data_IF_554781376677
#
_entry.id   IF_554781376677
#
_cell.length_a   1.000
_cell.length_b   1.000
_cell.length_c   1.000
_cell.angle_alpha   90.00
_cell.angle_beta   90.00
_cell.angle_gamma   90.00
#
_symmetry.space_group_name_H-M   'P 1'
#
loop_
_entity.id
_entity.type
_entity.pdbx_description
1 polymer ?
#
# COMPACT_ATOMS: atom_id res chain seq x y z
N UNK A 1 13.46 -14.49 6.96
CA UNK A 1 13.41 -13.30 7.55
C UNK A 1 13.63 -12.72 9.09
N UNK A 2 13.91 -11.71 9.85
CA UNK A 2 14.13 -11.62 10.84
C UNK A 2 12.56 -11.68 11.77
N UNK A 3 12.64 -12.14 12.74
CA UNK A 3 11.45 -11.72 13.63
C UNK A 3 10.63 -10.66 13.57
N UNK A 4 9.36 -10.39 12.84
CA UNK A 4 8.75 -8.56 13.01
C UNK A 4 7.85 -8.84 14.44
N UNK A 5 7.95 -7.42 15.12
CA UNK A 5 6.91 -7.54 16.42
C UNK A 5 6.43 -5.79 15.83
N UNK A 6 4.73 -6.33 16.21
CA UNK A 6 4.04 -4.94 15.76
C UNK A 6 2.95 -5.30 16.40
N UNK A 7 2.29 -3.73 17.06
CA UNK A 7 0.81 -4.74 17.81
C UNK A 7 0.07 -4.42 16.79
N UNK A 8 0.01 -4.34 15.48
CA UNK A 8 -1.19 -4.34 14.35
C UNK A 8 -0.56 -4.94 13.02
N UNK A 9 -1.46 -6.14 12.74
CA UNK A 9 -0.78 -6.68 11.08
C UNK A 9 -1.99 -6.17 10.51
N UNK A 10 -2.02 -5.62 9.34
CA UNK A 10 -3.08 -6.15 8.31
C UNK A 10 -2.28 -6.76 7.14
N UNK A 11 -3.13 -7.23 6.53
CA UNK A 11 -3.50 -8.63 5.79
C UNK A 11 -4.96 -8.01 4.38
N UNK A 12 -3.71 -7.81 3.61
CA UNK A 12 -4.63 -7.02 1.99
C UNK A 12 -5.93 -8.29 1.70
N UNK A 13 -5.36 -9.50 1.44
CA UNK A 13 -5.97 -10.52 0.73
C UNK A 13 -5.43 -11.60 1.21
N UNK A 14 -5.68 -13.36 0.68
CA UNK A 14 -5.62 -14.43 1.27
C UNK A 14 -4.99 -15.22 0.05
N UNK A 15 -3.48 -14.64 0.03
CA UNK A 15 -2.72 -15.10 -0.99
C UNK A 15 -1.20 -15.58 0.47
N UNK A 16 -0.72 -17.25 -0.04
CA UNK A 16 0.06 -17.56 0.89
C UNK A 16 1.79 -16.93 0.85
N UNK A 17 1.98 -16.02 0.00
CA UNK A 17 2.75 -15.19 0.00
C UNK A 17 2.47 -13.68 0.90
N UNK A 18 1.17 -13.66 0.87
CA UNK A 18 0.92 -12.60 1.34
C UNK A 18 0.49 -12.39 3.10
N UNK A 19 -0.19 -13.56 3.27
CA UNK A 19 -0.63 -13.71 4.66
C UNK A 19 -0.08 -14.75 5.85
N UNK A 20 1.35 -14.59 6.03
CA UNK A 20 1.73 -14.91 6.60
C UNK A 20 1.74 -14.02 7.84
N UNK A 21 0.68 -13.83 8.51
CA UNK A 21 0.76 -13.02 10.04
C UNK A 21 1.15 -13.49 11.14
N UNK A 22 1.08 -15.18 11.29
CA UNK A 22 1.69 -15.83 12.67
C UNK A 22 3.12 -15.72 12.45
N UNK A 23 3.79 -15.21 11.56
CA UNK A 23 5.34 -14.95 11.61
C UNK A 23 5.76 -13.32 12.50
N UNK A 24 4.75 -12.65 12.62
CA UNK A 24 5.38 -10.92 13.78
C UNK A 24 4.25 -11.70 15.07
N UNK A 25 4.84 -11.11 16.01
CA UNK A 25 4.47 -11.25 17.17
C UNK A 25 4.47 -10.17 17.87
N UNK A 26 3.55 -9.84 19.09
CA UNK A 26 3.11 -8.14 19.62
C UNK A 26 4.69 -7.98 20.15
N UNK A 27 5.06 -6.64 20.60
CA UNK A 27 6.21 -6.08 20.73
C UNK A 27 6.38 -6.40 22.02
N UNK A 28 7.54 -6.98 23.23
CA UNK A 28 7.74 -7.34 23.84
C UNK A 28 8.16 -6.03 25.31
N UNK A 29 8.31 -4.74 24.65
CA UNK A 29 8.10 -3.41 25.53
C UNK A 29 6.04 -3.63 25.64
N UNK A 30 5.48 -4.32 25.07
CA UNK A 30 3.82 -3.87 25.90
C UNK A 30 3.43 -4.97 26.37
N UNK A 31 4.55 -6.27 26.63
CA UNK A 31 4.34 -7.25 27.55
C UNK A 31 4.12 -8.51 26.53
N UNK A 32 3.69 -8.68 25.17
CA UNK A 32 4.52 -9.68 24.16
C UNK A 32 2.71 -10.46 23.86
N UNK A 33 3.02 -11.41 23.31
CA UNK A 33 1.49 -12.05 23.05
C UNK A 33 1.09 -12.02 21.34
N UNK A 34 -0.09 -11.96 20.97
CA UNK A 34 -0.49 -11.70 19.62
C UNK A 34 -0.80 -10.16 19.19
N UNK A 35 -0.45 -10.08 17.81
CA UNK A 35 -0.41 -8.60 17.76
C UNK A 35 -2.08 -8.66 17.00
N UNK A 36 -2.65 -7.45 17.20
CA UNK A 36 -4.26 -7.10 16.37
C UNK A 36 -4.26 -7.23 14.88
N UNK A 37 -4.79 -8.45 14.45
CA UNK A 37 -4.70 -8.82 13.08
C UNK A 37 -6.23 -8.48 12.36
N UNK A 38 -5.94 -7.78 11.50
CA UNK A 38 -7.28 -7.33 9.97
C UNK A 38 -7.00 -8.03 8.89
N UNK A 39 -8.16 -8.53 8.98
CA UNK A 39 -7.73 -9.58 7.31
C UNK A 39 -8.93 -9.23 6.58
N UNK A 40 -9.46 -7.81 6.55
CA UNK A 40 -10.76 -7.63 5.67
C UNK A 40 -11.36 -6.51 5.70
N UNK A 41 -12.39 -5.93 4.79
CA UNK A 41 -12.91 -4.70 5.30
C UNK A 41 -13.63 -4.61 6.87
N UNK A 42 -13.66 -2.88 6.98
CA UNK A 42 -14.12 -2.53 8.04
C UNK A 42 -13.66 -1.33 8.59
N UNK A 43 -13.66 -0.85 9.58
CA UNK A 43 -13.56 0.38 10.75
C UNK A 43 -13.13 -0.14 11.76
N UNK A 44 -11.85 0.20 12.29
CA UNK A 44 -11.13 -0.13 13.36
C UNK A 44 -10.46 0.82 13.99
N UNK A 45 -10.46 0.53 15.41
CA UNK A 45 -9.55 1.54 15.70
C UNK A 45 -8.81 0.95 17.08
N UNK A 46 -7.37 0.99 17.07
CA UNK A 46 -6.64 0.30 17.80
C UNK A 46 -5.52 1.56 18.12
N UNK A 47 -5.45 1.71 20.12
CA UNK A 47 -3.96 2.61 19.74
C UNK A 47 -3.80 4.13 19.56
N UNK A 48 -4.63 4.30 19.01
CA UNK A 48 -4.73 5.64 18.45
C UNK A 48 -4.80 6.07 16.88
N UNK A 49 -4.78 4.39 16.26
CA UNK A 49 -4.73 4.16 15.03
C UNK A 49 -5.79 4.07 14.43
N UNK A 50 -6.56 4.83 13.93
CA UNK A 50 -7.78 4.30 12.86
C UNK A 50 -7.73 3.66 11.78
N UNK A 51 -8.37 2.94 11.54
CA UNK A 51 -7.78 2.22 10.40
C UNK A 51 -9.37 1.84 9.22
N UNK A 52 -9.33 2.17 8.08
CA UNK A 52 -10.59 1.61 7.50
C UNK A 52 -10.19 0.63 6.37
N UNK A 53 -10.92 -0.05 6.56
CA UNK A 53 -10.21 -1.40 5.43
C UNK A 53 -11.50 -1.64 4.32
N UNK A 54 -11.11 -1.37 2.54
CA UNK A 54 -12.31 -1.20 1.94
C UNK A 54 -12.29 -1.91 0.94
N UNK A 55 -13.17 -2.65 0.46
CA UNK A 55 -13.37 -3.81 -0.41
C UNK A 55 -12.64 -3.32 -1.97
N UNK A 56 -11.71 -3.92 -2.34
CA UNK A 56 -11.57 -3.68 -3.90
C UNK A 56 -11.08 -5.65 -4.33
N UNK A 57 -10.95 -5.57 -5.68
CA UNK A 57 -10.58 -6.70 -6.12
C UNK A 57 -8.81 -6.73 -7.18
N UNK A 58 -8.63 -7.83 -6.80
CA UNK A 58 -7.30 -8.38 -7.40
C UNK A 58 -7.35 -8.84 -8.47
N UNK A 59 -7.92 -8.42 -9.59
CA UNK A 59 -8.16 -8.43 -10.70
C UNK A 59 -9.15 -7.66 -11.59
N UNK A 60 -9.52 -7.20 -13.02
CA UNK A 60 -10.47 -6.42 -13.05
C UNK A 60 -11.84 -7.30 -13.44
N UNK A 61 -12.06 -8.12 -12.98
CA UNK A 61 -12.84 -8.93 -13.34
C UNK A 61 -13.84 -9.09 -12.03
N UNK A 62 -13.69 -8.38 -11.18
CA UNK A 62 -13.86 -8.42 -9.82
C UNK A 62 -14.24 -9.61 -9.10
N UNK A 63 -12.68 -9.96 -9.09
CA UNK A 63 -12.15 -11.04 -8.25
C UNK A 63 -12.27 -12.19 -9.13
N UNK A 64 -13.06 -12.65 -9.78
CA UNK A 64 -13.43 -13.85 -10.47
C UNK A 64 -11.93 -14.79 -10.87
N UNK A 65 -10.60 -14.22 -11.16
CA UNK A 65 -9.83 -14.67 -11.50
C UNK A 65 -8.86 -14.91 -10.22
N UNK A 66 -8.49 -14.04 -9.26
CA UNK A 66 -7.25 -13.69 -8.33
C UNK A 66 -8.18 -13.50 -6.80
N UNK A 67 -9.48 -13.27 -6.79
CA UNK A 67 -9.78 -12.89 -5.62
C UNK A 67 -10.21 -11.44 -5.07
N UNK A 68 -10.45 -11.14 -4.16
CA UNK A 68 -10.91 -9.88 -3.78
C UNK A 68 -9.41 -9.77 -3.10
N UNK A 69 -9.10 -8.50 -2.92
CA UNK A 69 -8.64 -7.45 -1.96
C UNK A 69 -8.96 -6.60 -0.90
N UNK A 70 -8.46 -5.97 0.01
CA UNK A 70 -8.94 -4.91 0.29
C UNK A 70 -7.75 -3.89 1.04
N UNK A 71 -8.03 -2.58 0.39
CA UNK A 71 -7.41 -1.51 0.25
C UNK A 71 -7.55 -0.92 2.06
N UNK A 72 -6.08 -0.05 2.59
CA UNK A 72 -6.53 -0.16 3.51
C UNK A 72 -6.15 1.36 3.67
N UNK A 73 -6.88 2.61 4.74
CA UNK A 73 -6.78 3.91 5.11
C UNK A 73 -6.34 3.93 6.62
N UNK A 74 -5.27 4.60 6.75
CA UNK A 74 -4.87 4.60 7.74
C UNK A 74 -4.84 5.80 8.54
N UNK A 75 -4.98 6.55 9.77
CA UNK A 75 -4.56 7.36 10.04
C UNK A 75 -3.87 6.94 11.16
N UNK A 76 -2.70 7.69 11.09
CA UNK A 76 -1.90 8.18 12.23
C UNK A 76 -1.06 8.97 12.75
N UNK A 77 -0.87 9.60 13.80
CA UNK A 77 0.03 10.92 14.38
C UNK A 77 -0.23 11.89 13.29
N UNK A 78 -1.57 11.83 13.11
CA UNK A 78 -2.44 12.84 12.52
C UNK A 78 -1.88 12.67 10.76
N UNK A 79 -1.37 11.93 10.00
CA UNK A 79 -0.83 11.36 8.73
C UNK A 79 -1.86 10.46 7.92
N UNK A 80 -2.26 10.38 6.86
CA UNK A 80 -3.04 9.75 6.37
C UNK A 80 -2.76 8.45 5.36
N UNK A 81 -2.58 7.38 5.06
CA UNK A 81 -1.86 6.78 4.96
C UNK A 81 -2.86 5.47 4.06
N UNK A 82 -2.51 5.49 2.94
CA UNK A 82 -3.05 4.65 1.87
C UNK A 82 -2.30 3.48 1.31
N UNK A 83 -2.59 1.92 1.73
CA UNK A 83 -2.11 1.09 0.97
C UNK A 83 -3.11 0.31 0.25
N UNK A 84 -2.97 0.33 -1.25
CA UNK A 84 -3.82 -0.33 -2.06
C UNK A 84 -3.80 -2.01 -2.22
N UNK A 85 -2.41 -2.38 -1.29
CA UNK A 85 -2.27 -4.22 -1.44
C UNK A 85 -2.17 -4.50 -2.98
N UNK A 86 -2.44 -5.71 -3.37
CA UNK A 86 -2.63 -6.19 -4.57
C UNK A 86 -3.90 -5.47 -5.40
N UNK A 87 -4.35 -4.31 -5.75
CA UNK A 87 -5.04 -3.82 -6.53
C UNK A 87 -4.73 -4.14 -7.89
N UNK A 88 -5.92 -5.06 -8.49
CA UNK A 88 -5.91 -5.28 -9.92
C UNK A 88 -7.11 -4.55 -10.74
N UNK A 89 -8.05 -3.56 -10.53
CA UNK A 89 -8.75 -2.52 -11.01
C UNK A 89 -7.94 -1.72 -11.77
N UNK A 90 -8.46 -1.40 -12.82
CA UNK A 90 -7.73 -0.22 -13.55
C UNK A 90 -7.86 1.06 -12.90
N UNK A 91 -9.02 1.36 -12.28
CA UNK A 91 -9.38 2.65 -11.75
C UNK A 91 -9.91 2.50 -10.77
N UNK A 92 -10.23 3.24 -8.92
CA UNK A 92 -11.21 3.12 -7.86
C UNK A 92 -13.04 3.88 -8.46
N UNK A 93 -13.54 3.17 -8.02
CA UNK A 93 -14.71 3.86 -8.01
C UNK A 93 -15.07 5.23 -7.36
N UNK A 94 -15.97 5.52 -7.55
CA UNK A 94 -16.43 7.18 -6.53
C UNK A 94 -16.55 6.61 -4.96
N UNK A 95 -17.21 5.54 -4.67
CA UNK A 95 -17.30 5.32 -3.67
C UNK A 95 -15.75 4.60 -2.50
N UNK A 96 -15.36 3.99 -3.72
CA UNK A 96 -13.79 4.02 -3.03
C UNK A 96 -13.16 5.05 -2.96
N UNK A 97 -13.10 5.92 -3.61
CA UNK A 97 -12.47 7.18 -3.31
C UNK A 97 -13.09 7.92 -2.41
N UNK A 98 -14.15 8.05 -2.42
CA UNK A 98 -15.20 8.14 -1.28
C UNK A 98 -14.74 8.26 0.55
N UNK A 99 -14.43 6.90 0.69
CA UNK A 99 -14.55 5.99 1.72
C UNK A 99 -12.95 6.05 1.90
N UNK A 100 -11.86 6.25 0.74
CA UNK A 100 -9.91 6.52 1.49
C UNK A 100 -10.05 7.55 1.61
N UNK A 101 -10.65 8.78 1.32
CA UNK A 101 -10.59 10.36 1.41
C UNK A 101 -9.33 11.26 1.15
N UNK A 102 -8.78 11.54 1.94
CA UNK A 102 -7.14 12.90 1.37
C UNK A 102 -6.16 11.47 2.01
N UNK A 103 -5.38 11.35 0.84
CA UNK A 103 -4.46 10.63 1.19
C UNK A 103 -2.80 11.57 1.57
N UNK A 104 -2.08 11.85 2.77
CA UNK A 104 -0.47 11.57 2.30
C UNK A 104 0.36 11.33 2.01
N UNK A 105 -0.06 9.65 2.00
CA UNK A 105 1.22 8.66 1.88
C UNK A 105 0.44 8.03 1.00
N UNK A 106 0.67 7.44 0.05
CA UNK A 106 0.21 6.25 -0.91
C UNK A 106 1.38 5.62 -0.93
N UNK A 107 1.02 3.74 -0.90
CA UNK A 107 1.75 2.88 -1.61
C UNK A 107 0.61 1.98 -2.40
N UNK A 108 1.31 1.82 -3.84
CA UNK A 108 0.61 1.65 -4.77
C UNK A 108 1.33 0.59 -5.83
N UNK A 109 0.79 -0.47 -5.86
CA UNK A 109 1.15 -1.84 -7.13
C UNK A 109 1.67 -1.24 -8.67
N UNK A 110 2.93 -1.57 -9.16
CA UNK A 110 3.26 -1.00 -10.53
C UNK A 110 3.63 -2.40 -11.14
N UNK A 111 3.72 -2.99 -11.00
CA UNK A 111 5.06 -4.26 -11.34
C UNK A 111 4.10 -4.77 -12.75
N UNK A 112 2.37 -4.66 -12.87
CA UNK A 112 1.46 -5.45 -13.42
C UNK A 112 1.23 -6.65 -13.29
N UNK A 113 1.23 -7.68 -14.63
CA UNK A 113 1.16 -9.10 -14.66
C UNK A 113 0.31 -9.66 -13.52
N UNK A 114 0.36 -9.26 -12.13
CA UNK A 114 -0.59 -10.07 -11.05
C UNK A 114 -1.45 -8.10 -10.91
N UNK A 115 -0.69 -7.21 -10.84
CA UNK A 115 -1.63 -6.08 -10.29
C UNK A 115 -1.91 -5.47 -11.48
N UNK A 116 -1.99 -3.89 -10.92
CA UNK A 116 -2.19 -2.55 -11.85
C UNK A 116 -0.59 -2.78 -12.67
N UNK A 117 -0.77 -2.57 -13.85
CA UNK A 117 0.55 -1.64 -14.54
C UNK A 117 1.13 -0.44 -13.98
N UNK A 118 1.64 0.26 -14.75
CA UNK A 118 2.16 1.48 -14.59
C UNK A 118 1.44 2.72 -14.91
N UNK A 119 0.31 2.47 -16.18
CA UNK A 119 -0.62 3.81 -16.64
C UNK A 119 -1.49 3.74 -15.82
N UNK A 120 -2.09 2.57 -14.97
CA UNK A 120 -3.50 2.22 -14.46
C UNK A 120 -3.18 2.86 -13.04
N UNK A 121 -1.86 2.81 -12.48
CA UNK A 121 -0.83 3.01 -10.86
C UNK A 121 -0.66 4.63 -11.09
N UNK A 122 -0.58 5.13 -12.31
CA UNK A 122 -0.05 6.67 -12.51
C UNK A 122 -1.85 7.08 -12.25
N UNK A 123 -2.92 6.18 -13.04
CA UNK A 123 -4.34 6.94 -13.09
C UNK A 123 -4.85 6.89 -11.68
N UNK A 124 -4.56 5.99 -11.31
CA UNK A 124 -5.01 6.05 -9.89
C UNK A 124 -4.40 7.10 -8.36
N UNK A 125 -3.03 7.37 -8.60
CA UNK A 125 -2.53 8.05 -8.04
C UNK A 125 -2.99 9.84 -8.21
N UNK A 126 -3.98 10.13 -9.75
CA UNK A 126 -4.55 10.99 -9.66
C UNK A 126 -5.94 11.50 -9.37
N UNK A 127 -6.66 10.25 -9.33
CA UNK A 127 -7.61 10.04 -8.53
C UNK A 127 -7.75 9.96 -6.86
N UNK A 128 -6.57 10.00 -6.39
CA UNK A 128 -6.03 10.35 -5.32
C UNK A 128 -5.59 11.77 -4.57
N UNK A 129 -4.87 11.68 -5.79
CA UNK A 129 -3.44 13.06 -5.22
C UNK A 129 -2.72 13.41 -4.01
N UNK A 130 -2.30 12.06 -3.94
CA UNK A 130 -0.99 12.13 -2.35
C UNK A 130 -0.17 12.88 -2.90
N UNK A 131 0.08 13.52 -1.38
CA UNK A 131 1.12 14.35 -1.44
C UNK A 131 2.81 13.23 -1.37
N UNK A 132 2.84 12.02 -0.77
CA UNK A 132 3.96 11.47 -1.48
C UNK A 132 3.17 9.86 -2.12
N UNK A 133 4.06 9.23 -3.20
CA UNK A 133 3.55 8.16 -3.79
C UNK A 133 4.52 7.31 -3.75
N UNK A 134 4.45 5.99 -3.26
CA UNK A 134 5.53 4.74 -2.93
C UNK A 134 5.50 4.04 -3.50
N UNK A 135 5.69 3.75 -5.04
CA UNK A 135 5.85 2.48 -5.75
C UNK A 135 6.12 1.34 -4.72
N UNK A 136 5.15 0.11 -4.89
CA UNK A 136 5.39 -1.48 -4.39
C UNK A 136 5.09 -2.44 -5.90
N UNK A 137 5.23 -3.60 -5.21
CA UNK A 137 4.76 -5.02 -6.30
C UNK A 137 5.39 -4.83 -7.13
N UNK A 138 6.99 -4.16 -7.56
CA UNK A 138 7.60 -4.55 -8.46
C UNK A 138 8.77 -5.36 -8.81
N UNK A 139 9.44 -5.76 -10.05
CA UNK A 139 10.22 -6.66 -9.92
C UNK A 139 11.76 -5.85 -9.46
N UNK A 140 12.22 -6.49 -8.72
CA UNK A 140 13.25 -6.32 -7.74
C UNK A 140 14.59 -7.57 -8.15
N UNK A 141 16.02 -6.99 -8.41
CA UNK A 141 16.98 -8.21 -8.43
C UNK A 141 17.05 -9.02 -7.43
N UNK A 142 16.61 -10.69 -8.32
CA UNK A 142 16.50 -12.17 -7.69
C UNK A 142 15.36 -12.39 -7.49
N UNK A 143 14.18 -11.61 -7.39
CA UNK A 143 13.06 -12.07 -7.65
C UNK A 143 12.53 -13.03 -8.81
N UNK A 144 11.77 -14.41 -8.22
CA UNK A 144 11.72 -15.15 -9.56
C UNK A 144 10.36 -15.05 -10.41
N UNK A 145 9.55 -14.20 -10.00
CA UNK A 145 7.90 -13.46 -10.46
C UNK A 145 8.35 -12.61 -11.65
N UNK A 146 7.49 -13.00 -12.61
CA UNK A 146 7.34 -11.96 -13.61
C UNK A 146 6.79 -11.14 -13.45
N UNK A 147 7.33 -9.81 -12.88
CA UNK A 147 7.00 -8.47 -12.79
C UNK A 147 7.22 -7.29 -13.68
N UNK A 148 7.13 -6.25 -13.78
CA UNK A 148 7.27 -5.10 -14.49
C UNK A 148 8.31 -4.21 -13.79
N UNK A 149 8.90 -3.37 -14.08
CA UNK A 149 9.91 -2.51 -13.12
C UNK A 149 9.28 -1.38 -12.90
N UNK A 150 9.47 -0.67 -12.34
CA UNK A 150 8.90 0.51 -11.77
C UNK A 150 9.46 1.96 -12.78
N UNK A 151 10.35 1.48 -13.51
CA UNK A 151 10.90 2.65 -14.98
C UNK A 151 9.61 2.94 -15.22
N UNK A 152 8.56 2.54 -15.94
CA UNK A 152 7.63 3.05 -16.67
C UNK A 152 6.46 3.73 -15.89
N UNK A 153 6.42 3.17 -14.96
CA UNK A 153 5.65 4.37 -13.76
C UNK A 153 6.21 5.29 -13.27
N UNK A 154 7.59 5.46 -13.12
CA UNK A 154 8.49 6.79 -12.70
C UNK A 154 8.67 7.36 -14.09
N UNK A 155 8.08 6.74 -15.56
CA UNK A 155 8.19 7.87 -16.28
C UNK A 155 6.48 8.33 -16.87
N UNK A 156 5.29 7.60 -16.65
CA UNK A 156 4.04 8.21 -16.36
C UNK A 156 3.98 9.33 -15.46
N UNK A 157 4.89 9.33 -13.89
CA UNK A 157 4.75 10.39 -13.06
C UNK A 157 5.65 11.08 -13.26
N UNK A 158 6.54 11.46 -14.57
CA UNK A 158 7.24 12.45 -14.53
C UNK A 158 8.76 12.60 -13.56
N UNK A 159 8.67 11.37 -13.18
CA UNK A 159 9.92 11.20 -12.01
C UNK A 159 11.02 10.18 -11.91
N UNK A 160 11.06 10.27 -13.48
CA UNK A 160 12.35 9.52 -13.89
C UNK A 160 13.80 9.07 -13.10
N UNK A 161 13.95 10.33 -12.80
CA UNK A 161 15.31 10.67 -11.67
C UNK A 161 15.09 10.67 -10.16
N UNK A 162 13.87 9.72 -9.69
CA UNK A 162 13.63 9.59 -8.14
C UNK A 162 15.14 8.20 -7.92
N UNK A 163 15.98 8.57 -7.24
CA UNK A 163 16.88 7.87 -6.65
C UNK A 163 16.24 7.31 -5.72
N UNK A 164 16.72 5.68 -5.91
CA UNK A 164 15.95 4.91 -4.36
C UNK A 164 16.88 5.08 -3.32
N UNK A 165 16.21 4.98 -1.83
CA UNK A 165 16.51 5.37 -0.71
C UNK A 165 16.39 4.26 -0.04
N UNK A 166 16.93 3.81 0.99
CA UNK A 166 16.78 2.63 2.35
C UNK A 166 15.55 2.84 2.82
N UNK A 167 15.47 4.86 3.31
CA UNK A 167 14.48 4.73 4.20
C UNK A 167 13.82 6.07 4.01
N UNK A 168 12.65 6.52 4.75
CA UNK A 168 11.92 7.84 4.57
C UNK A 168 11.41 8.24 5.64
N UNK A 169 12.15 8.99 5.98
CA UNK A 169 11.57 9.96 7.77
C UNK A 169 11.04 11.15 7.23
N UNK A 170 9.43 10.95 7.70
CA UNK A 170 8.70 12.13 7.78
C UNK A 170 7.78 12.62 8.69
N UNK A 171 7.69 13.54 8.94
CA UNK A 171 6.70 14.26 9.98
C UNK A 171 5.75 14.92 8.92
N UNK A 172 4.16 15.12 9.98
CA UNK A 172 3.22 15.96 9.13
C UNK A 172 3.72 17.41 8.55
N UNK A 173 4.58 18.07 8.85
CA UNK A 173 5.32 19.32 8.62
C UNK A 173 5.88 19.09 7.79
N UNK A 174 6.25 17.65 7.60
CA UNK A 174 7.24 17.62 5.93
C UNK A 174 6.43 17.74 4.77
N UNK A 175 5.15 17.33 4.71
CA UNK A 175 4.02 17.06 3.91
C UNK A 175 3.23 18.46 3.73
N UNK A 176 4.24 19.44 3.55
CA UNK A 176 3.90 20.94 2.87
C UNK A 176 3.93 21.23 1.35
N UNK A 177 3.02 21.52 0.47
CA UNK A 177 3.09 21.41 -0.86
C UNK A 177 1.38 20.64 -1.63
N UNK A 178 1.40 21.16 -2.50
CA UNK A 178 0.39 20.25 -3.67
C UNK A 178 0.99 19.46 -4.71
N UNK A 179 2.07 19.65 -4.67
CA UNK A 179 2.96 18.44 -5.93
C UNK A 179 2.86 17.38 -5.26
N UNK A 180 2.70 16.09 -5.92
CA UNK A 180 2.90 14.90 -5.54
C UNK A 180 4.49 14.22 -5.55
N UNK A 181 4.94 13.79 -4.95
CA UNK A 181 6.59 13.44 -4.83
C UNK A 181 5.97 11.64 -4.56
N UNK A 182 7.06 11.11 -6.07
CA UNK A 182 6.97 9.78 -6.06
C UNK A 182 8.43 9.63 -5.06
N UNK A 183 8.17 8.60 -4.27
CA UNK A 183 10.05 8.11 -3.38
C UNK A 183 10.02 6.65 -3.53
N UNK A 184 11.24 6.46 -4.31
CA UNK A 184 10.98 4.88 -4.36
C UNK A 184 12.18 4.09 -2.94
N UNK A 185 11.78 3.32 -2.60
CA UNK A 185 12.52 2.76 -1.85
C UNK A 185 12.84 1.34 -2.27
N UNK A 186 13.97 1.30 -1.26
CA UNK A 186 14.83 -0.01 -1.27
C UNK A 186 14.59 -0.86 -0.34
N UNK A 187 14.40 -2.10 -0.31
CA UNK A 187 14.17 -3.46 0.68
C UNK A 187 15.68 -3.61 1.32
#
# INVERSE_FOLDING_TARGET
>A
MPPLEADIVLSTHDHSDHNNVRAVKGPASTGGGDPFVITGPGEYEIKDVAIRGIPSFHDEKQGLDRGTNTIYAIEAEGMRLCHLGDLGQAELTEDQVSKIGNVDILFVPVGGVYTVGAKAAANIVHQLEPRIVIPMHYLLPKLKFKLEKADDFLKEMGAKNAEPQGKLNIKIHDLSGDETKVVVLTP
#
